data_IF_920858982463
#
_entry.id   IF_920858982463
#
_cell.length_a   1.000
_cell.length_b   1.000
_cell.length_c   1.000
_cell.angle_alpha   90.00
_cell.angle_beta   90.00
_cell.angle_gamma   90.00
#
_symmetry.space_group_name_H-M   'P 1'
#
loop_
_entity.id
_entity.type
_entity.pdbx_description
1 polymer ?
#
# COMPACT_ATOMS: atom_id res chain seq x y z
N UNK A 1 23.64 -10.39 -4.25
CA UNK A 1 23.41 -9.84 -3.14
C UNK A 1 22.07 -8.98 -3.01
N UNK A 2 20.52 -9.49 -2.76
CA UNK A 2 19.25 -8.63 -3.08
C UNK A 2 19.78 -7.50 -1.75
N UNK A 3 19.96 -6.30 -2.43
CA UNK A 3 20.21 -4.72 -1.18
C UNK A 3 18.51 -5.41 -0.45
N UNK A 4 18.48 -5.03 0.90
CA UNK A 4 17.34 -4.84 1.59
C UNK A 4 17.81 -3.75 2.34
N UNK A 5 17.97 -2.76 1.65
CA UNK A 5 18.32 -1.61 2.37
C UNK A 5 16.85 -0.31 1.70
N UNK A 6 15.90 -0.75 1.14
CA UNK A 6 14.90 -0.19 -0.33
C UNK A 6 14.21 0.68 0.74
N UNK A 7 13.91 0.36 1.93
CA UNK A 7 13.09 1.46 2.97
C UNK A 7 13.52 2.76 3.98
N UNK A 8 15.13 2.74 3.34
CA UNK A 8 15.42 3.93 4.21
C UNK A 8 15.24 4.64 4.28
N UNK A 9 14.65 5.67 5.04
CA UNK A 9 13.89 6.81 5.05
C UNK A 9 12.40 6.90 4.52
N UNK A 10 11.67 5.65 4.76
CA UNK A 10 10.35 5.23 4.29
C UNK A 10 9.44 5.41 5.89
N UNK A 11 8.79 6.08 6.19
CA UNK A 11 7.81 5.98 7.65
C UNK A 11 6.89 5.31 7.14
N UNK A 12 6.73 3.94 7.67
CA UNK A 12 5.44 2.72 7.49
C UNK A 12 4.37 3.57 7.83
N UNK A 13 3.82 4.91 8.89
CA UNK A 13 2.74 5.09 8.96
C UNK A 13 2.16 5.99 7.80
N UNK A 14 2.80 6.47 6.81
CA UNK A 14 2.66 6.94 5.79
C UNK A 14 1.88 6.33 4.80
N UNK A 15 2.47 4.84 5.02
CA UNK A 15 1.93 3.47 4.38
C UNK A 15 0.78 2.96 4.43
N UNK A 16 0.67 3.33 6.18
CA UNK A 16 -1.21 2.42 7.00
C UNK A 16 -2.11 3.78 6.38
N UNK A 17 -1.47 4.88 6.42
CA UNK A 17 -2.66 6.48 6.60
C UNK A 17 -2.91 5.72 4.85
N UNK A 18 -2.33 5.59 3.62
CA UNK A 18 -2.44 5.38 2.63
C UNK A 18 -3.70 4.21 2.71
N UNK A 19 -2.98 3.52 3.15
CA UNK A 19 -3.77 1.90 3.35
C UNK A 19 -4.97 1.85 3.58
N UNK A 20 -5.07 2.92 4.90
CA UNK A 20 -6.13 2.99 5.57
C UNK A 20 -7.59 3.54 4.50
N UNK A 21 -7.19 4.75 3.99
CA UNK A 21 -7.98 5.61 3.34
C UNK A 21 -8.47 4.76 1.98
N UNK A 22 -7.42 4.33 1.55
CA UNK A 22 -7.81 3.71 0.03
C UNK A 22 -9.20 2.11 0.50
N UNK A 23 -8.82 1.63 1.70
CA UNK A 23 -9.71 0.85 1.90
C UNK A 23 -11.11 1.61 2.35
N UNK A 24 -10.93 2.89 2.79
CA UNK A 24 -12.42 3.64 3.97
C UNK A 24 -13.21 4.04 2.71
N UNK A 25 -12.47 4.42 1.21
CA UNK A 25 -13.15 4.86 0.38
C UNK A 25 -13.50 4.14 -0.46
N UNK A 26 -12.88 2.46 -0.47
CA UNK A 26 -13.56 1.53 -1.34
C UNK A 26 -14.72 1.15 -0.41
N UNK A 27 -14.84 0.54 0.94
CA UNK A 27 -16.01 -0.05 1.55
C UNK A 27 -17.16 1.05 1.91
N UNK A 28 -16.51 2.38 1.35
CA UNK A 28 -18.33 3.22 1.78
C UNK A 28 -18.60 3.49 0.18
N UNK A 29 -18.56 2.93 -0.72
CA UNK A 29 -19.58 2.78 -2.27
C UNK A 29 -18.35 3.69 -3.10
N UNK A 30 -17.73 4.82 -2.34
CA UNK A 30 -16.68 5.21 -3.43
C UNK A 30 -16.07 4.30 -4.54
N UNK A 31 -15.50 5.14 -5.52
CA UNK A 31 -14.53 4.81 -6.63
C UNK A 31 -13.43 4.45 -5.94
N UNK A 32 -12.33 3.50 -6.73
CA UNK A 32 -11.23 3.03 -6.23
C UNK A 32 -10.52 4.43 -6.19
N UNK A 33 -9.55 4.81 -5.04
CA UNK A 33 -8.56 5.76 -4.67
C UNK A 33 -7.26 5.49 -4.98
N UNK A 34 -6.61 6.39 -6.23
CA UNK A 34 -5.05 5.99 -6.05
C UNK A 34 -4.62 7.05 -5.67
N UNK A 35 -3.37 7.19 -4.68
CA UNK A 35 -2.71 8.46 -4.23
C UNK A 35 -1.66 8.72 -5.75
N UNK A 36 -1.46 10.24 -5.60
CA UNK A 36 -0.75 10.88 -6.85
C UNK A 36 0.67 10.74 -6.15
N UNK A 37 2.01 10.16 -6.62
CA UNK A 37 2.99 9.59 -5.72
C UNK A 37 3.85 11.00 -5.74
N UNK A 38 3.63 12.29 -6.33
CA UNK A 38 4.26 13.14 -6.80
C UNK A 38 4.04 14.62 -5.46
N UNK A 39 2.49 13.90 -4.82
CA UNK A 39 2.53 14.75 -3.39
C UNK A 39 3.36 14.16 -2.16
N UNK A 40 4.40 12.84 -2.21
CA UNK A 40 4.83 12.24 -1.54
C UNK A 40 6.39 12.29 -1.17
N UNK A 41 7.40 12.10 -0.19
CA UNK A 41 8.48 12.33 -0.45
C UNK A 41 8.84 10.99 -1.16
N UNK A 42 9.88 11.55 -2.00
CA UNK A 42 10.73 10.83 -3.15
C UNK A 42 11.04 8.86 -2.77
N UNK A 43 11.17 9.41 -1.75
CA UNK A 43 11.26 7.40 -1.38
C UNK A 43 9.90 6.65 -1.32
N UNK A 44 8.79 7.26 -1.25
CA UNK A 44 7.61 6.68 -1.82
C UNK A 44 7.13 6.21 -3.51
N UNK A 45 7.68 7.30 -3.77
CA UNK A 45 7.67 7.36 -5.80
C UNK A 45 8.11 6.37 -6.38
N UNK A 46 9.19 5.59 -5.89
CA UNK A 46 10.08 4.85 -6.44
C UNK A 46 9.10 3.50 -6.57
N UNK A 47 9.72 2.58 -7.79
CA UNK A 47 8.70 1.21 -8.11
C UNK A 47 9.20 0.63 -6.76
N UNK A 48 7.95 -0.31 -6.69
CA UNK A 48 8.33 -1.44 -5.30
C UNK A 48 6.97 -2.35 -5.10
N UNK A 49 7.32 -3.34 -4.58
CA UNK A 49 6.44 -4.57 -4.49
C UNK A 49 5.91 -4.41 -3.24
N UNK A 50 4.71 -4.61 -2.88
CA UNK A 50 3.97 -4.48 -1.85
C UNK A 50 2.66 -5.19 -1.57
N UNK A 51 2.94 -5.46 -0.37
CA UNK A 51 1.67 -6.83 0.38
C UNK A 51 1.33 -6.15 1.60
N UNK A 52 0.15 -5.92 1.40
CA UNK A 52 -0.82 -5.60 2.33
C UNK A 52 -2.23 -6.39 3.21
N UNK A 53 -1.50 -7.14 4.66
CA UNK A 53 -2.01 -8.37 5.11
C UNK A 53 -3.33 -7.19 6.58
N UNK A 54 -4.19 -7.97 6.31
CA UNK A 54 -5.62 -7.21 7.19
C UNK A 54 -5.71 -8.45 7.75
N UNK A 55 -6.02 -7.89 9.66
CA UNK A 55 -6.14 -9.33 10.29
C UNK A 55 -7.52 -8.69 10.93
N UNK A 56 -7.90 -9.38 11.80
CA UNK A 56 -9.45 -9.36 12.33
C UNK A 56 -9.50 -10.29 13.54
N UNK A 57 -9.68 -9.22 14.89
CA UNK A 57 -8.95 -10.32 16.07
C UNK A 57 -7.97 -11.35 15.91
N UNK A 58 -6.59 -11.34 15.47
CA UNK A 58 -6.11 -11.68 15.30
C UNK A 58 -5.61 -12.85 14.49
N UNK A 59 -6.23 -12.97 13.20
CA UNK A 59 -6.98 -13.78 12.36
C UNK A 59 -6.94 -12.80 11.15
N UNK A 60 -6.51 -13.63 9.91
CA UNK A 60 -6.04 -13.02 8.74
C UNK A 60 -7.60 -12.69 8.03
N UNK A 61 -7.52 -12.00 7.84
CA UNK A 61 -8.96 -11.26 7.08
C UNK A 61 -8.75 -11.12 5.84
N UNK A 62 -7.53 -10.70 5.16
CA UNK A 62 -7.60 -10.77 3.70
C UNK A 62 -5.71 -10.29 3.82
N UNK A 63 -5.01 -10.98 2.66
CA UNK A 63 -3.62 -10.50 2.24
C UNK A 63 -3.79 -10.72 0.72
N UNK A 64 -3.30 -9.20 0.17
CA UNK A 64 -3.29 -8.96 -1.37
C UNK A 64 -1.72 -8.26 -1.21
N UNK A 65 -0.73 -8.35 -2.56
CA UNK A 65 0.14 -7.69 -3.14
C UNK A 65 0.59 -8.10 -4.57
N UNK A 66 1.59 -7.51 -4.92
CA UNK A 66 2.12 -7.62 -6.47
C UNK A 66 3.43 -7.95 -6.37
N UNK A 67 4.02 -9.06 -6.54
CA UNK A 67 5.09 -9.04 -6.83
C UNK A 67 5.85 -8.73 -7.94
N UNK A 68 6.22 -8.03 -8.82
CA UNK A 68 6.59 -7.38 -9.51
C UNK A 68 6.37 -6.02 -9.16
N UNK A 69 7.47 -5.04 -9.10
CA UNK A 69 7.25 -3.77 -8.91
C UNK A 69 6.90 -2.67 -9.86
N UNK A 70 6.07 -2.72 -10.96
CA UNK A 70 5.04 -2.56 -11.46
C UNK A 70 4.32 -0.92 -11.53
N UNK A 71 4.21 -0.69 -10.10
CA UNK A 71 4.15 0.82 -10.02
C UNK A 71 4.68 1.54 -8.56
N UNK A 72 4.63 2.68 -8.26
CA UNK A 72 5.25 3.36 -7.24
C UNK A 72 5.09 2.81 -5.56
N UNK A 73 5.65 2.49 -4.66
CA UNK A 73 5.58 1.89 -3.32
C UNK A 73 4.06 2.63 -3.00
N UNK A 74 3.70 3.62 -3.03
CA UNK A 74 2.66 4.12 -2.34
C UNK A 74 1.18 3.69 -3.37
N UNK A 75 1.47 3.94 -4.73
CA UNK A 75 0.38 3.11 -5.16
C UNK A 75 -0.29 1.68 -5.27
N UNK A 76 1.37 0.91 -5.24
CA UNK A 76 0.42 -0.35 -4.48
C UNK A 76 0.42 -0.98 -3.50
N UNK A 77 1.03 0.36 -2.30
CA UNK A 77 -0.05 -0.39 -0.98
C UNK A 77 -1.41 0.36 -0.78
N UNK A 78 -1.91 1.47 -1.52
CA UNK A 78 -3.29 1.87 -2.17
C UNK A 78 -4.18 0.78 -2.37
N UNK A 79 -3.53 0.43 -3.69
CA UNK A 79 -3.95 -0.49 -4.44
C UNK A 79 -4.05 -1.81 -3.85
N UNK A 80 -3.24 -2.80 -3.14
CA UNK A 80 -3.05 -3.85 -2.31
C UNK A 80 -4.09 -3.74 -0.89
N UNK A 81 -4.12 -2.79 -0.63
CA UNK A 81 -5.28 -2.50 0.43
C UNK A 81 -6.95 -2.32 0.80
N UNK A 82 -7.06 -1.78 -0.59
CA UNK A 82 -8.00 -1.76 -1.59
C UNK A 82 -8.68 -3.14 -1.64
N UNK A 83 -7.63 -3.93 -2.40
CA UNK A 83 -8.22 -5.27 -2.59
C UNK A 83 -7.90 -6.71 -1.53
N UNK A 84 -7.58 -5.95 -0.67
CA UNK A 84 -7.12 -6.81 0.45
C UNK A 84 -8.50 -6.85 1.66
N UNK A 85 -9.14 -5.79 1.23
CA UNK A 85 -10.17 -5.32 2.14
C UNK A 85 -12.02 -5.70 1.55
N UNK A 86 -11.74 -6.00 0.20
CA UNK A 86 -13.19 -7.02 -0.12
C UNK A 86 -12.70 -8.16 -0.57
#
# INVERSE_FOLDING_TARGET
>A
MVSLNGLEGMDLRILESVARRAIEQRIRGGASWSPDPAEFDDVYAVPGATFVTLRRHGSLRGCIGQLEPTTSVIESAARSAELAAL
#
